data_IF_529850366882
#
_entry.id   IF_529850366882
#
_cell.length_a   1.000
_cell.length_b   1.000
_cell.length_c   1.000
_cell.angle_alpha   90.00
_cell.angle_beta   90.00
_cell.angle_gamma   90.00
#
_symmetry.space_group_name_H-M   'P 1'
#
loop_
_entity.id
_entity.type
_entity.pdbx_description
1 polymer ?
#
# COMPACT_ATOMS: atom_id res chain seq x y z
N UNK A 1 39.95 38.50 16.71
CA UNK A 1 38.59 38.17 15.60
C UNK A 1 39.15 36.79 14.38
N UNK A 2 40.26 36.32 14.89
CA UNK A 2 40.45 34.81 14.17
C UNK A 2 40.25 33.82 14.67
N UNK A 3 39.20 33.65 16.01
CA UNK A 3 39.01 32.54 16.51
C UNK A 3 37.75 32.43 16.55
N UNK A 4 36.63 33.76 16.16
CA UNK A 4 35.03 33.27 15.97
C UNK A 4 34.82 32.40 15.05
N UNK A 5 36.01 32.75 13.65
CA UNK A 5 35.61 32.40 12.35
C UNK A 5 35.46 30.80 12.63
N UNK A 6 36.76 30.11 12.89
CA UNK A 6 36.50 28.32 12.96
C UNK A 6 35.71 27.92 13.88
N UNK A 7 35.16 28.53 14.30
CA UNK A 7 33.89 27.82 15.13
C UNK A 7 32.67 27.86 14.51
N UNK A 8 32.01 29.03 13.50
CA UNK A 8 31.24 28.88 13.13
C UNK A 8 31.32 27.98 11.67
N UNK A 9 32.69 27.42 11.25
CA UNK A 9 32.42 26.64 10.47
C UNK A 9 32.67 25.04 10.74
N UNK A 10 33.11 24.89 12.18
CA UNK A 10 32.99 23.61 12.39
C UNK A 10 31.28 23.42 12.74
N UNK A 11 30.67 24.80 13.28
CA UNK A 11 28.98 24.12 13.46
C UNK A 11 28.74 23.93 12.78
N UNK A 12 28.34 25.04 11.25
CA UNK A 12 27.80 24.41 10.34
C UNK A 12 28.27 23.36 9.29
N UNK A 13 29.33 23.17 9.59
CA UNK A 13 29.50 21.54 8.95
C UNK A 13 29.00 20.24 9.82
N UNK A 14 28.73 20.90 11.33
CA UNK A 14 28.04 19.59 11.75
C UNK A 14 26.54 19.82 11.63
N UNK A 15 26.01 20.84 11.44
CA UNK A 15 24.34 21.40 11.06
C UNK A 15 23.96 20.53 9.61
N UNK A 16 25.05 20.04 8.39
CA UNK A 16 24.91 19.91 7.62
C UNK A 16 25.46 18.31 7.54
N UNK A 17 25.77 17.75 8.15
CA UNK A 17 25.99 16.27 8.34
C UNK A 17 24.67 15.56 9.48
N UNK A 18 23.64 16.52 9.59
CA UNK A 18 22.38 14.76 9.34
C UNK A 18 22.62 14.67 8.54
N UNK A 19 23.61 12.87 8.68
CA UNK A 19 23.80 11.70 7.81
C UNK A 19 22.36 11.94 6.93
N UNK A 20 22.00 12.55 5.71
CA UNK A 20 20.79 11.75 4.87
C UNK A 20 21.25 10.05 5.35
N UNK A 21 20.31 9.42 6.48
CA UNK A 21 20.05 8.50 6.88
C UNK A 21 19.61 8.19 5.56
N UNK A 22 20.43 6.94 4.67
CA UNK A 22 19.92 6.08 3.37
C UNK A 22 18.10 5.70 3.70
N UNK A 23 17.38 5.76 3.14
CA UNK A 23 15.93 5.84 3.07
C UNK A 23 15.90 4.31 3.46
N UNK A 24 15.77 3.86 4.55
CA UNK A 24 15.35 2.18 4.52
C UNK A 24 14.33 1.69 3.41
N UNK A 25 14.93 0.59 3.00
CA UNK A 25 14.09 -0.12 1.96
C UNK A 25 12.90 -0.13 1.84
N UNK A 26 12.11 -0.38 2.94
CA UNK A 26 10.36 0.07 2.64
C UNK A 26 10.43 1.65 2.40
N UNK A 27 11.07 2.61 3.04
CA UNK A 27 10.60 3.89 2.74
C UNK A 27 10.72 4.40 1.46
N UNK A 28 12.23 3.80 0.69
CA UNK A 28 12.56 3.48 -1.13
C UNK A 28 11.28 2.98 -1.60
N UNK A 29 10.63 1.73 -1.17
CA UNK A 29 9.68 1.12 -1.84
C UNK A 29 8.74 2.04 -1.94
N UNK A 30 8.08 2.60 -0.71
CA UNK A 30 7.14 3.44 -0.90
C UNK A 30 7.05 4.84 -1.59
N UNK A 31 8.27 5.53 -1.99
CA UNK A 31 8.50 6.71 -2.75
C UNK A 31 8.71 5.87 -4.10
N UNK A 32 8.98 5.11 -4.38
CA UNK A 32 8.77 4.83 -6.04
C UNK A 32 7.12 4.06 -5.74
N UNK A 33 6.61 3.43 -5.04
CA UNK A 33 4.97 3.23 -4.87
C UNK A 33 4.16 4.80 -5.15
N UNK A 34 4.79 5.70 -4.58
CA UNK A 34 4.07 6.53 -4.72
C UNK A 34 3.97 7.34 -6.19
N UNK A 35 4.95 7.06 -7.22
CA UNK A 35 5.09 7.21 -8.94
C UNK A 35 4.34 6.66 -9.24
N UNK A 36 3.94 5.50 -8.49
CA UNK A 36 3.06 4.21 -9.37
C UNK A 36 1.55 4.40 -9.33
N UNK A 37 1.57 5.70 -7.91
CA UNK A 37 -0.30 5.97 -8.08
C UNK A 37 -0.61 5.09 -6.74
N UNK A 38 0.42 5.26 -6.17
CA UNK A 38 0.12 4.37 -4.86
C UNK A 38 0.90 4.97 -3.75
N UNK A 39 0.23 6.73 -3.58
CA UNK A 39 0.77 7.62 -2.75
C UNK A 39 0.40 7.28 -1.39
N UNK A 40 1.04 7.83 -0.40
CA UNK A 40 1.12 7.52 1.00
C UNK A 40 0.85 6.25 1.79
N UNK A 41 0.99 5.23 0.89
CA UNK A 41 1.48 3.79 1.17
C UNK A 41 2.60 3.74 2.50
N UNK A 42 2.13 2.85 3.79
CA UNK A 42 2.87 2.61 4.47
C UNK A 42 3.61 1.38 4.37
N UNK A 43 4.83 0.91 4.04
CA UNK A 43 5.14 -0.46 3.29
C UNK A 43 6.15 -1.31 4.37
N UNK A 44 5.32 -1.81 5.32
CA UNK A 44 6.35 -3.36 6.49
C UNK A 44 6.93 -4.01 6.03
N UNK A 45 7.12 -4.25 4.94
CA UNK A 45 8.39 -4.89 3.74
C UNK A 45 8.26 -5.05 2.46
N UNK A 46 9.55 -4.97 2.03
CA UNK A 46 9.57 -4.92 0.83
C UNK A 46 10.65 -5.94 -0.25
N UNK A 47 10.42 -6.64 -1.09
CA UNK A 47 11.25 -6.68 -1.95
C UNK A 47 12.54 -5.75 -2.98
N UNK A 48 12.29 -4.58 -2.87
CA UNK A 48 13.09 -3.93 -3.02
C UNK A 48 14.21 -3.91 -2.97
N UNK A 49 15.34 -3.36 -4.25
CA UNK A 49 16.48 -3.42 -4.76
C UNK A 49 16.52 -4.60 -4.62
N UNK A 50 15.85 -5.84 -5.32
CA UNK A 50 16.21 -7.49 -5.24
C UNK A 50 16.46 -7.22 -7.21
N UNK A 51 15.75 -6.38 -8.03
CA UNK A 51 15.39 -6.68 -9.32
C UNK A 51 15.62 -5.12 -9.44
N UNK A 52 16.51 -4.38 -10.40
CA UNK A 52 16.14 -3.39 -11.44
C UNK A 52 14.41 -2.97 -12.25
N UNK A 53 13.82 -4.39 -12.24
CA UNK A 53 12.58 -4.39 -12.41
C UNK A 53 11.46 -3.89 -12.13
N UNK A 54 11.30 -4.36 -10.99
CA UNK A 54 10.14 -5.13 -10.09
C UNK A 54 10.39 -5.39 -8.67
N UNK A 55 9.65 -5.10 -8.11
CA UNK A 55 9.68 -5.37 -6.61
C UNK A 55 8.23 -5.61 -6.01
N UNK A 56 7.92 -6.50 -4.97
CA UNK A 56 6.64 -6.72 -4.14
C UNK A 56 6.86 -5.89 -2.87
N UNK A 57 5.57 -5.44 -2.07
CA UNK A 57 5.90 -4.42 -0.98
C UNK A 57 4.05 -4.79 -0.18
N UNK A 58 4.48 -5.61 0.63
CA UNK A 58 3.85 -5.64 1.65
C UNK A 58 2.94 -4.21 2.55
N UNK A 59 1.88 -3.29 2.17
CA UNK A 59 1.60 -2.37 2.53
C UNK A 59 0.42 -2.47 3.40
N UNK A 60 -0.14 -1.45 3.86
CA UNK A 60 -1.44 -1.12 4.50
C UNK A 60 -2.77 -1.27 3.52
N UNK A 61 -2.19 -1.22 2.20
CA UNK A 61 -3.53 -1.51 1.26
C UNK A 61 -3.40 -3.03 0.87
N UNK A 62 -2.43 -3.56 1.35
CA UNK A 62 -2.60 -5.06 0.75
C UNK A 62 -0.56 -5.29 0.37
N UNK A 63 -0.79 -6.18 -0.25
CA UNK A 63 0.36 -6.45 -1.33
C UNK A 63 0.33 -5.53 -2.49
N UNK A 64 1.51 -5.04 -2.87
CA UNK A 64 1.23 -4.23 -4.06
C UNK A 64 2.73 -5.03 -5.07
N UNK A 65 2.44 -5.18 -6.00
CA UNK A 65 3.89 -5.52 -7.12
C UNK A 65 3.79 -4.05 -7.91
N UNK A 66 5.57 -4.00 -7.67
CA UNK A 66 5.69 -2.96 -8.49
C UNK A 66 6.04 -3.03 -10.17
N UNK A 67 6.06 -2.74 -11.10
CA UNK A 67 6.17 -3.13 -12.49
C UNK A 67 7.07 -1.64 -12.79
N UNK A 68 8.17 -1.62 -12.88
CA UNK A 68 9.36 -0.59 -12.66
C UNK A 68 9.03 -0.36 -14.59
N UNK A 69 9.15 -1.62 -15.07
CA UNK A 69 9.74 -1.60 -16.63
C UNK A 69 8.40 -1.04 -17.19
N UNK A 70 7.07 -1.46 -16.83
CA UNK A 70 5.86 -0.70 -17.49
C UNK A 70 5.31 0.52 -17.07
N UNK A 71 5.95 1.16 -16.17
CA UNK A 71 5.64 2.37 -15.18
C UNK A 71 4.62 1.92 -13.85
N UNK A 72 4.23 0.86 -13.97
CA UNK A 72 2.46 0.64 -13.37
C UNK A 72 3.01 -0.61 -11.85
N UNK A 73 1.63 -0.21 -11.17
CA UNK A 73 1.58 -0.96 -10.09
C UNK A 73 0.35 -1.49 -9.86
N UNK A 74 0.31 -3.22 -9.07
CA UNK A 74 -1.32 -3.80 -9.11
C UNK A 74 -1.14 -4.26 -7.48
N UNK A 75 -2.00 -4.27 -7.34
CA UNK A 75 -2.72 -4.67 -5.61
C UNK A 75 -2.78 -6.41 -6.36
N UNK A 76 -2.01 -7.10 -5.58
CA UNK A 76 -2.51 -8.55 -5.74
C UNK A 76 -3.20 -8.68 -4.34
N UNK A 77 -4.55 -8.99 -4.61
CA UNK A 77 -5.68 -9.02 -3.41
C UNK A 77 -5.68 -10.14 -2.53
N UNK A 78 -4.98 -11.53 -3.92
CA UNK A 78 -5.10 -12.57 -2.35
C UNK A 78 -3.91 -13.09 -2.09
N UNK A 79 -2.77 -12.37 -2.33
CA UNK A 79 -1.21 -12.72 -1.84
C UNK A 79 -1.21 -13.37 -0.87
N UNK A 80 -1.89 -13.67 0.27
CA UNK A 80 -2.24 -14.86 1.44
C UNK A 80 -2.02 -16.45 0.67
N UNK A 81 -2.91 -16.38 0.07
CA UNK A 81 -2.93 -18.06 -0.70
C UNK A 81 -1.82 -18.20 -1.63
N UNK A 82 -1.55 -17.08 -2.45
CA UNK A 82 0.13 -17.32 -3.04
C UNK A 82 1.15 -17.31 -2.07
N UNK A 83 1.36 -16.61 -1.03
CA UNK A 83 2.73 -16.88 -0.58
C UNK A 83 2.04 -18.12 0.00
N UNK A 84 1.29 -18.69 0.77
CA UNK A 84 0.90 -20.08 1.01
C UNK A 84 1.53 -21.37 0.10
N UNK A 85 0.96 -21.29 -1.22
CA UNK A 85 1.35 -21.82 -1.90
C UNK A 85 2.56 -21.99 -2.41
N UNK A 86 3.01 -20.76 -2.62
CA UNK A 86 4.88 -21.12 -2.37
C UNK A 86 5.54 -21.52 -1.22
N UNK A 87 5.46 -21.47 -0.26
CA UNK A 87 5.67 -22.31 1.07
C UNK A 87 5.39 -23.30 0.88
N UNK A 88 4.92 -24.01 0.98
CA UNK A 88 4.34 -25.14 0.35
C UNK A 88 5.14 -26.38 -0.34
N UNK A 89 5.54 -25.49 -1.84
CA UNK A 89 6.06 -26.00 -2.97
C UNK A 89 7.76 -25.16 -2.59
N UNK A 90 8.05 -24.64 -1.58
CA UNK A 90 9.55 -25.11 -1.41
C UNK A 90 10.01 -26.30 -0.95
N UNK A 91 8.89 -27.31 0.01
CA UNK A 91 9.15 -28.27 0.83
C UNK A 91 8.67 -29.94 -0.75
N UNK A 92 8.08 -29.35 -2.15
CA UNK A 92 8.06 -30.40 -2.85
C UNK A 92 7.71 -29.75 -4.26
N UNK A 93 8.84 -29.57 -4.89
CA UNK A 93 9.17 -28.38 -6.02
C UNK A 93 8.68 -29.20 -6.88
N UNK A 94 8.24 -28.66 -7.90
CA UNK A 94 7.48 -29.18 -9.40
C UNK A 94 6.99 -28.43 -9.91
N UNK A 95 5.82 -28.85 -10.61
CA UNK A 95 4.86 -28.01 -11.32
C UNK A 95 3.59 -27.16 -10.14
N UNK A 96 3.63 -25.83 -10.78
CA UNK A 96 2.88 -25.34 -9.43
C UNK A 96 1.60 -24.68 -10.57
N UNK A 97 0.67 -24.28 -9.73
CA UNK A 97 -0.60 -23.42 -10.34
C UNK A 97 -1.04 -22.82 -9.01
N UNK A 98 -1.54 -21.54 -9.47
CA UNK A 98 -2.13 -20.43 -8.60
C UNK A 98 -2.67 -19.65 -9.60
N UNK A 99 -4.03 -18.94 -8.77
CA UNK A 99 -4.50 -18.45 -9.28
C UNK A 99 -4.13 -16.94 -8.54
N UNK A 100 -4.11 -15.95 -9.29
CA UNK A 100 -3.33 -14.45 -8.78
C UNK A 100 -4.59 -13.43 -9.23
N UNK A 101 -5.21 -12.47 -8.57
CA UNK A 101 -6.19 -11.51 -8.47
C UNK A 101 -5.06 -10.02 -8.34
N UNK A 102 -5.56 -9.20 -9.56
CA UNK A 102 -4.47 -8.44 -9.97
C UNK A 102 -5.30 -6.82 -9.64
N UNK A 103 -5.53 -6.20 -9.20
CA UNK A 103 -6.33 -4.70 -9.59
C UNK A 103 -5.47 -3.44 -9.97
N UNK A 104 -5.33 -3.60 -11.20
CA UNK A 104 -4.80 -2.44 -11.67
C UNK A 104 -5.14 -1.02 -11.99
N UNK A 105 -4.75 0.31 -10.95
CA UNK A 105 -5.31 1.55 -11.27
C UNK A 105 -4.91 2.26 -12.54
N UNK A 106 -5.54 3.18 -12.78
CA UNK A 106 -5.66 3.87 -14.44
C UNK A 106 -4.58 3.35 -14.82
N UNK A 107 -5.43 2.20 -15.62
CA UNK A 107 -4.59 1.22 -16.55
C UNK A 107 -5.67 1.60 -17.97
N UNK A 108 -5.04 1.40 -19.03
CA UNK A 108 -5.22 1.87 -20.36
C UNK A 108 -6.14 0.33 -20.70
N UNK A 109 -7.78 -0.03 -21.31
CA UNK A 109 -8.01 -0.65 -22.34
C UNK A 109 -7.11 -1.60 -23.68
N UNK A 110 -6.57 -2.41 -23.44
CA UNK A 110 -5.77 -2.83 -24.80
C UNK A 110 -6.36 -3.92 -25.65
N UNK A 111 -4.95 -5.01 -25.59
CA UNK A 111 -5.26 -6.37 -25.87
C UNK A 111 -5.74 -7.04 -25.48
N UNK A 112 -5.52 -6.75 -23.81
CA UNK A 112 -6.28 -7.72 -22.51
C UNK A 112 -7.34 -6.84 -22.18
N UNK A 113 -8.16 -5.97 -22.61
CA UNK A 113 -9.11 -5.37 -22.06
C UNK A 113 -10.27 -6.08 -21.89
N UNK A 114 -10.15 -7.28 -21.97
CA UNK A 114 -11.29 -8.56 -21.85
C UNK A 114 -11.10 -9.49 -20.78
N UNK A 115 -10.13 -9.17 -20.20
CA UNK A 115 -9.54 -9.91 -19.47
C UNK A 115 -10.15 -9.53 -17.79
N UNK A 116 -10.75 -10.05 -17.20
CA UNK A 116 -11.48 -9.65 -16.07
C UNK A 116 -12.42 -8.61 -16.15
N UNK A 117 -12.41 -7.77 -15.93
CA UNK A 117 -13.61 -6.46 -15.85
C UNK A 117 -12.86 -5.14 -15.15
N UNK A 118 -13.65 -3.78 -15.46
CA UNK A 118 -13.37 -2.57 -15.43
C UNK A 118 -14.21 -2.15 -14.36
N UNK A 119 -13.28 -0.94 -13.36
CA UNK A 119 -13.60 -0.29 -12.65
C UNK A 119 -13.68 1.10 -12.62
N UNK A 120 -14.13 2.04 -13.60
CA UNK A 120 -13.72 2.98 -14.16
C UNK A 120 -12.73 2.83 -14.96
N UNK A 121 -11.66 3.36 -14.63
CA UNK A 121 -10.82 2.74 -15.48
C UNK A 121 -9.17 2.09 -14.24
N UNK A 122 -9.95 1.26 -13.32
CA UNK A 122 -9.36 0.44 -12.60
C UNK A 122 -9.71 -1.14 -13.53
N UNK A 123 -8.69 -1.66 -13.79
CA UNK A 123 -8.79 -3.14 -14.36
C UNK A 123 -9.00 -4.23 -13.15
N UNK A 124 -9.41 -5.28 -13.36
CA UNK A 124 -9.48 -5.78 -12.55
C UNK A 124 -9.49 -7.30 -13.43
N UNK A 125 -7.91 -8.14 -13.32
CA UNK A 125 -8.00 -9.59 -13.97
C UNK A 125 -7.26 -10.39 -12.91
N UNK A 126 -7.82 -11.52 -13.40
CA UNK A 126 -7.50 -12.98 -12.93
C UNK A 126 -6.14 -13.96 -13.52
N UNK A 127 -5.07 -14.23 -13.24
CA UNK A 127 -4.80 -15.11 -14.03
C UNK A 127 -4.18 -16.18 -13.10
N UNK A 128 -4.78 -17.41 -14.33
CA UNK A 128 -4.38 -18.66 -13.72
C UNK A 128 -2.85 -19.02 -14.00
N UNK A 129 -1.99 -19.33 -13.44
CA UNK A 129 -0.68 -18.82 -13.91
C UNK A 129 -0.17 -20.92 -13.13
N UNK A 130 0.34 -21.32 -14.23
CA UNK A 130 1.19 -22.59 -14.50
C UNK A 130 2.44 -21.91 -14.37
N UNK A 131 3.40 -22.06 -13.39
CA UNK A 131 4.85 -21.88 -13.26
C UNK A 131 5.78 -23.26 -12.83
N UNK A 132 7.10 -23.77 -12.84
CA UNK A 132 7.96 -24.73 -12.09
C UNK A 132 8.64 -23.92 -11.14
N UNK A 133 8.89 -24.35 -9.99
CA UNK A 133 9.92 -23.89 -9.13
C UNK A 133 11.08 -24.76 -9.16
N UNK A 134 12.20 -24.66 -9.77
CA UNK A 134 13.29 -25.09 -10.51
C UNK A 134 14.89 -25.48 -9.59
N UNK A 135 15.43 -26.14 -9.75
CA UNK A 135 16.68 -25.95 -8.68
C UNK A 135 16.79 -24.36 -8.52
N UNK A 136 17.54 -23.96 -7.37
CA UNK A 136 17.88 -22.69 -6.72
C UNK A 136 16.76 -21.84 -6.58
N UNK A 137 16.01 -22.52 -6.87
CA UNK A 137 14.28 -21.64 -6.36
C UNK A 137 13.98 -21.01 -7.51
N UNK A 138 14.60 -20.92 -8.56
CA UNK A 138 13.71 -19.99 -9.93
C UNK A 138 12.53 -20.18 -10.03
N UNK A 139 11.29 -19.54 -10.47
CA UNK A 139 10.34 -20.06 -10.83
C UNK A 139 10.58 -19.85 -12.38
N UNK A 140 10.04 -20.54 -13.05
CA UNK A 140 9.83 -20.36 -14.73
C UNK A 140 8.05 -20.22 -14.97
N UNK A 141 8.12 -19.37 -15.58
CA UNK A 141 6.88 -19.63 -16.44
C UNK A 141 6.71 -21.23 -17.49
N UNK A 142 5.54 -21.49 -16.83
CA UNK A 142 5.07 -22.87 -18.26
C UNK A 142 4.08 -22.20 -19.29
N UNK A 143 2.89 -21.58 -18.22
CA UNK A 143 1.67 -21.10 -19.26
C UNK A 143 1.11 -20.68 -18.32
N UNK A 144 0.53 -19.04 -18.90
CA UNK A 144 -0.35 -17.67 -17.93
C UNK A 144 -1.91 -18.04 -18.76
N UNK A 145 -3.01 -17.80 -18.29
CA UNK A 145 -4.18 -17.92 -18.46
C UNK A 145 -5.25 -17.38 -18.03
N UNK A 146 -6.17 -16.77 -18.53
CA UNK A 146 -6.89 -15.42 -17.94
C UNK A 146 -8.42 -15.76 -18.25
N UNK A 147 -9.37 -14.75 -18.05
CA UNK A 147 -10.86 -15.52 -18.77
C UNK A 147 -11.63 -14.00 -18.29
N UNK A 148 -12.41 -14.09 -19.09
CA UNK A 148 -13.86 -12.58 -18.66
C UNK A 148 -14.41 -12.34 -17.55
N UNK A 149 -14.79 -11.32 -16.75
CA UNK A 149 -16.12 -11.02 -15.87
C UNK A 149 -15.67 -10.98 -14.34
N UNK A 150 -15.55 -11.03 -13.60
CA UNK A 150 -15.81 -11.17 -12.05
C UNK A 150 -15.37 -12.34 -11.41
N UNK A 151 -16.10 -13.02 -11.89
CA UNK A 151 -16.43 -14.64 -11.61
C UNK A 151 -16.67 -15.14 -12.94
N UNK A 152 -15.30 -15.73 -13.04
CA UNK A 152 -14.86 -16.78 -14.41
C UNK A 152 -15.24 -18.41 -13.75
N UNK A 153 -15.61 -18.92 -14.62
CA UNK A 153 -15.78 -20.57 -14.41
C UNK A 153 -14.98 -21.43 -14.59
N UNK A 154 -14.10 -20.65 -15.70
CA UNK A 154 -13.24 -21.51 -16.30
C UNK A 154 -11.55 -20.25 -16.90
N UNK A 155 -10.40 -20.37 -16.98
CA UNK A 155 -9.29 -19.79 -17.97
C UNK A 155 -8.87 -20.29 -18.40
N UNK A 156 -9.72 -19.97 -20.14
CA UNK A 156 -8.81 -20.61 -21.07
C UNK A 156 -8.36 -19.34 -22.01
N UNK A 157 -8.71 -18.15 -21.47
CA UNK A 157 -8.28 -16.84 -22.64
C UNK A 157 -6.90 -16.94 -22.56
N UNK A 158 -5.77 -16.54 -23.20
CA UNK A 158 -4.30 -16.37 -23.19
C UNK A 158 -4.38 -14.21 -23.05
N UNK A 159 -3.26 -14.46 -22.03
CA UNK A 159 -2.89 -13.31 -21.80
C UNK A 159 -2.24 -12.73 -23.00
N UNK A 160 -2.42 -11.74 -23.92
CA UNK A 160 -1.96 -11.12 -25.22
C UNK A 160 -0.93 -10.15 -25.01
N UNK A 161 -0.64 -10.03 -23.74
CA UNK A 161 0.55 -8.74 -23.17
C UNK A 161 1.52 -8.94 -22.35
N UNK A 162 2.67 -9.02 -23.08
CA UNK A 162 3.85 -9.18 -22.13
C UNK A 162 3.74 -8.23 -20.74
N UNK A 163 3.33 -7.32 -20.69
CA UNK A 163 3.23 -6.31 -19.44
C UNK A 163 2.28 -7.20 -18.36
N UNK A 164 1.42 -8.12 -18.67
CA UNK A 164 0.56 -8.79 -17.77
C UNK A 164 1.06 -9.87 -17.44
N UNK A 165 1.68 -10.73 -18.25
CA UNK A 165 2.40 -11.94 -18.02
C UNK A 165 3.88 -11.64 -17.03
N UNK A 166 4.50 -10.42 -17.56
CA UNK A 166 5.69 -10.30 -16.86
C UNK A 166 5.33 -9.41 -15.40
N UNK A 167 4.10 -8.76 -15.36
CA UNK A 167 3.71 -8.12 -13.61
C UNK A 167 3.22 -9.89 -13.33
N UNK A 168 2.78 -11.13 -13.53
CA UNK A 168 2.62 -11.94 -13.25
C UNK A 168 3.96 -13.13 -12.40
N UNK A 169 4.89 -13.14 -13.36
CA UNK A 169 5.97 -13.86 -13.25
C UNK A 169 6.79 -13.39 -12.17
N UNK A 170 7.08 -11.92 -12.60
CA UNK A 170 7.88 -11.11 -11.64
C UNK A 170 7.04 -10.98 -9.93
N UNK A 171 5.68 -11.02 -9.75
CA UNK A 171 5.54 -10.90 -8.53
C UNK A 171 5.66 -11.92 -7.96
N UNK A 172 5.28 -13.42 -8.52
CA UNK A 172 6.25 -14.90 -7.96
C UNK A 172 7.33 -15.09 -7.73
N UNK A 173 8.42 -14.34 -8.43
CA UNK A 173 9.38 -14.21 -8.06
C UNK A 173 9.86 -13.36 -6.90
N UNK A 174 9.48 -12.12 -7.14
CA UNK A 174 10.01 -11.74 -6.03
C UNK A 174 9.29 -12.21 -4.41
N UNK A 175 7.89 -12.89 -4.48
CA UNK A 175 7.34 -13.00 -3.19
C UNK A 175 7.95 -14.53 -2.82
N UNK A 176 8.71 -15.23 -3.73
CA UNK A 176 9.52 -16.61 -3.37
C UNK A 176 11.06 -16.45 -2.72
N UNK A 177 11.27 -15.10 -3.89
CA UNK A 177 12.92 -14.34 -3.04
C UNK A 177 13.08 -14.02 -1.72
N UNK A 178 11.60 -13.53 -1.36
CA UNK A 178 11.37 -12.74 -0.13
C UNK A 178 10.78 -14.29 1.14
N UNK A 179 10.42 -15.18 0.73
CA UNK A 179 10.59 -16.60 1.36
C UNK A 179 11.88 -17.21 1.60
N UNK A 180 12.24 -17.37 0.65
CA UNK A 180 13.86 -18.19 0.58
C UNK A 180 15.13 -17.19 1.93
N UNK A 181 14.70 -16.02 1.36
CA UNK A 181 15.56 -15.04 2.51
C UNK A 181 15.33 -15.44 3.55
N UNK A 182 13.75 -15.90 4.12
CA UNK A 182 13.17 -15.48 5.56
C UNK A 182 12.92 -14.07 5.56
N UNK A 183 12.64 -13.35 5.46
CA UNK A 183 12.03 -11.84 4.93
C UNK A 183 10.95 -11.29 5.46
N UNK A 184 10.00 -12.22 4.86
CA UNK A 184 8.30 -13.06 5.61
C UNK A 184 8.02 -14.09 6.19
N UNK A 185 7.40 -13.90 6.85
CA UNK A 185 6.73 -15.22 7.77
C UNK A 185 5.19 -15.11 7.32
N UNK A 186 4.58 -16.56 7.83
CA UNK A 186 2.89 -16.14 7.46
C UNK A 186 2.21 -15.33 8.10
N UNK A 187 2.75 -14.62 9.40
CA UNK A 187 2.00 -13.87 9.89
C UNK A 187 2.15 -12.46 9.05
N UNK A 188 3.14 -12.00 8.15
CA UNK A 188 2.70 -11.03 7.64
C UNK A 188 2.14 -11.27 5.93
N UNK A 189 1.52 -12.25 5.78
CA UNK A 189 0.80 -12.49 4.64
C UNK A 189 -0.56 -12.85 5.01
N UNK A 190 -0.43 -14.00 5.91
CA UNK A 190 -2.28 -14.04 6.19
C UNK A 190 -2.70 -12.34 7.52
N UNK A 191 -3.35 -11.73 6.99
CA UNK A 191 -4.16 -10.55 8.01
C UNK A 191 -3.62 -11.14 9.50
N UNK A 192 -3.99 -10.35 10.15
CA UNK A 192 -3.94 -10.98 11.74
C UNK A 192 -5.60 -10.56 11.51
N UNK A 193 -6.39 -11.87 12.60
CA UNK A 193 -7.87 -11.39 12.63
C UNK A 193 -7.86 -10.12 13.58
N UNK A 194 -6.94 -9.63 13.68
CA UNK A 194 -6.85 -8.33 14.67
C UNK A 194 -6.01 -7.41 14.10
N UNK A 195 -6.37 -5.83 14.31
CA UNK A 195 -5.04 -5.35 13.88
C UNK A 195 -4.43 -5.13 15.26
N UNK A 196 -2.92 -4.40 14.85
CA UNK A 196 -1.82 -4.11 15.86
C UNK A 196 -2.01 -2.71 15.93
N UNK A 197 -1.41 -2.36 17.28
CA UNK A 197 -1.95 -0.68 17.62
C UNK A 197 -0.46 -0.19 16.68
N UNK A 198 0.62 -0.56 15.80
CA UNK A 198 1.24 -0.18 14.84
C UNK A 198 0.79 0.15 13.46
N UNK A 199 -0.06 -0.73 13.26
CA UNK A 199 -0.78 -0.64 11.86
C UNK A 199 -2.13 0.48 11.82
N UNK A 200 -2.87 0.18 13.06
CA UNK A 200 -3.39 1.51 13.46
C UNK A 200 -3.18 2.79 13.57
N UNK A 201 -1.90 2.88 14.40
CA UNK A 201 -1.43 4.11 14.37
C UNK A 201 -0.81 4.29 12.82
N UNK A 202 -0.37 3.95 11.72
CA UNK A 202 0.23 4.07 10.53
C UNK A 202 -0.85 4.43 9.63
N UNK A 203 -2.26 3.84 9.97
CA UNK A 203 -3.35 3.79 9.14
C UNK A 203 -3.53 5.01 9.32
N UNK A 204 -3.89 6.06 10.44
CA UNK A 204 -4.54 7.30 11.02
C UNK A 204 -3.19 8.29 10.28
N UNK A 205 -2.06 7.71 10.58
CA UNK A 205 -1.15 8.81 9.98
C UNK A 205 -1.27 8.92 8.21
N UNK A 206 -1.44 7.82 7.83
CA UNK A 206 -1.08 7.72 6.63
C UNK A 206 -2.65 8.21 6.04
N UNK A 207 -3.64 8.54 6.48
CA UNK A 207 -5.28 9.30 6.45
C UNK A 207 -4.61 10.94 6.36
N UNK A 208 -4.32 11.35 7.27
CA UNK A 208 -3.86 12.83 7.10
C UNK A 208 -2.60 12.69 6.51
N UNK A 209 -2.23 12.41 6.24
CA UNK A 209 -0.92 12.22 4.82
C UNK A 209 -1.83 12.78 3.37
N UNK A 210 -2.23 11.11 3.13
CA UNK A 210 -3.27 11.55 2.15
C UNK A 210 -4.34 12.88 1.80
N UNK A 211 -4.56 13.10 3.08
CA UNK A 211 -5.75 14.36 3.14
C UNK A 211 -4.64 16.00 3.13
N UNK A 212 -3.53 16.06 3.49
CA UNK A 212 -2.35 16.67 3.29
C UNK A 212 -2.27 17.00 1.98
N UNK A 213 -1.80 16.00 1.34
CA UNK A 213 -1.34 16.02 -0.02
C UNK A 213 -2.47 16.04 -1.63
N UNK A 214 -3.85 15.88 -0.88
CA UNK A 214 -5.11 16.02 -1.53
C UNK A 214 -5.60 14.58 -2.10
N UNK A 215 -4.85 13.87 -1.75
CA UNK A 215 -4.97 12.53 -2.01
C UNK A 215 -6.45 12.27 -2.05
N UNK A 216 -7.68 12.98 -1.94
CA UNK A 216 -9.24 12.08 -1.50
C UNK A 216 -9.77 10.93 -2.02
N UNK A 217 -9.55 10.30 -3.27
CA UNK A 217 -9.68 9.30 -3.05
C UNK A 217 -9.26 7.96 -2.08
N UNK A 218 -7.93 8.35 -2.41
CA UNK A 218 -6.85 7.81 -1.46
C UNK A 218 -7.38 7.77 0.14
N UNK A 219 -7.54 8.48 0.43
CA UNK A 219 -7.85 8.87 2.40
C UNK A 219 -9.56 8.28 2.04
N UNK A 220 -10.47 8.16 1.84
CA UNK A 220 -11.38 8.21 1.80
C UNK A 220 -11.89 6.55 1.33
N UNK A 221 -11.26 6.03 0.59
CA UNK A 221 -10.85 4.49 0.20
C UNK A 221 -10.59 3.82 1.75
N UNK A 222 -9.69 4.37 2.48
CA UNK A 222 -9.48 3.76 3.96
C UNK A 222 -10.51 3.69 4.97
N UNK A 223 -11.88 4.45 4.37
CA UNK A 223 -13.07 4.60 5.64
C UNK A 223 -13.57 2.76 5.56
N UNK A 224 -13.95 2.44 6.34
CA UNK A 224 -14.87 1.14 6.69
C UNK A 224 -16.34 1.67 5.89
N UNK A 225 -16.80 0.24 5.34
CA UNK A 225 -17.84 0.61 4.57
C UNK A 225 -19.46 0.71 5.28
N UNK A 226 -19.15 0.64 6.64
CA UNK A 226 -20.08 1.02 7.35
C UNK A 226 -19.88 2.55 7.59
N UNK A 227 -19.03 3.08 7.46
CA UNK A 227 -18.91 4.88 7.16
C UNK A 227 -18.94 5.36 6.28
N UNK A 228 -18.97 4.86 4.72
CA UNK A 228 -18.51 5.26 3.94
C UNK A 228 -20.77 5.48 3.50
N UNK A 229 -21.12 4.27 3.72
CA UNK A 229 -22.76 4.39 3.83
C UNK A 229 -23.34 5.74 4.58
N UNK A 230 -22.83 6.64 5.89
CA UNK A 230 -22.76 7.78 6.52
C UNK A 230 -22.68 9.27 5.59
N UNK A 231 -21.57 8.86 5.13
CA UNK A 231 -21.08 10.22 4.52
C UNK A 231 -20.55 9.81 3.52
N UNK A 232 -20.89 10.05 2.22
CA UNK A 232 -20.76 10.57 0.90
C UNK A 232 -19.62 11.11 0.21
N UNK A 233 -18.60 10.46 -0.64
CA UNK A 233 -17.51 10.74 -1.17
C UNK A 233 -17.67 12.67 -1.39
N UNK A 234 -18.49 12.88 -1.92
CA UNK A 234 -18.67 14.54 -1.94
C UNK A 234 -18.60 15.44 -1.12
N UNK A 235 -19.62 15.12 -0.24
CA UNK A 235 -20.03 15.93 0.92
C UNK A 235 -18.70 16.24 1.60
N UNK A 236 -18.06 14.89 2.21
CA UNK A 236 -16.76 14.38 2.96
C UNK A 236 -15.75 15.22 2.12
N UNK A 237 -15.53 15.81 1.17
CA UNK A 237 -13.96 16.00 0.04
C UNK A 237 -14.56 17.89 0.71
N UNK A 238 -15.94 18.27 0.35
CA UNK A 238 -16.10 19.77 0.63
C UNK A 238 -15.39 20.06 2.15
N UNK A 239 -15.67 19.22 3.02
CA UNK A 239 -15.16 19.61 4.09
C UNK A 239 -13.92 19.91 4.32
N UNK A 240 -12.82 19.99 3.83
CA UNK A 240 -11.36 20.56 3.26
C UNK A 240 -11.55 21.24 2.16
N UNK A 241 -12.38 21.68 2.07
CA UNK A 241 -11.92 22.96 0.91
C UNK A 241 -11.02 23.83 1.35
N UNK A 242 -11.32 24.60 2.60
CA UNK A 242 -10.07 25.87 2.58
C UNK A 242 -9.22 24.96 3.32
N UNK A 243 -9.13 24.05 3.82
CA UNK A 243 -7.94 23.04 4.82
C UNK A 243 -6.47 23.46 3.56
N UNK A 244 -5.60 24.13 4.34
CA UNK A 244 -4.27 24.34 3.94
C UNK A 244 -3.25 23.14 3.92
N UNK A 245 -2.87 23.13 5.33
CA UNK A 245 -2.30 21.46 6.12
C UNK A 245 -3.12 21.44 6.91
N UNK A 246 -2.74 19.88 7.93
CA UNK A 246 -3.41 19.51 8.82
C UNK A 246 -1.94 18.43 9.33
N UNK A 247 -1.50 18.80 10.73
CA UNK A 247 -0.79 17.91 11.57
C UNK A 247 -0.98 17.15 12.18
N UNK A 248 -0.75 15.65 12.22
CA UNK A 248 -1.40 14.60 13.23
C UNK A 248 -0.26 13.93 14.48
N UNK A 249 -0.64 14.49 15.53
CA UNK A 249 0.01 13.88 16.43
C UNK A 249 -0.53 12.49 17.12
N UNK A 250 0.24 11.69 17.06
CA UNK A 250 -0.84 9.83 17.41
C UNK A 250 0.05 9.88 18.95
N UNK A 251 -1.20 10.40 19.81
CA UNK A 251 -1.09 9.78 21.90
C UNK A 251 -1.31 8.25 22.17
N UNK A 252 -2.24 7.74 21.45
CA UNK A 252 -1.74 6.26 22.62
C UNK A 252 -2.90 5.54 21.10
N UNK A 253 -2.84 4.19 21.50
CA UNK A 253 -3.32 3.03 20.98
C UNK A 253 -4.43 2.58 22.00
N UNK A 254 -5.57 2.03 22.22
CA UNK A 254 -5.90 1.11 22.98
C UNK A 254 -6.51 0.37 22.15
N UNK A 255 -6.69 -0.87 22.96
CA UNK A 255 -7.15 -2.25 21.66
C UNK A 255 -7.74 -2.85 22.91
N UNK A 256 -9.48 -3.15 22.08
CA UNK A 256 -10.08 -3.70 22.97
C UNK A 256 -11.52 -4.63 22.01
N UNK A 257 -11.07 -5.67 21.76
CA UNK A 257 -12.21 -6.40 21.23
C UNK A 257 -11.67 -6.52 19.58
N UNK A 258 -10.32 -6.68 19.13
CA UNK A 258 -10.00 -6.14 17.96
C UNK A 258 -10.16 -4.88 17.15
N UNK A 259 -10.80 -4.14 17.71
CA UNK A 259 -10.89 -2.58 17.35
C UNK A 259 -9.49 -2.05 18.63
N UNK A 260 -8.85 -1.27 17.74
CA UNK A 260 -7.65 -0.19 18.03
C UNK A 260 -7.89 1.38 18.10
N UNK A 261 -8.33 1.63 19.28
CA UNK A 261 -8.66 2.87 19.38
C UNK A 261 -7.81 3.46 18.88
N UNK A 262 -7.37 4.73 18.10
CA UNK A 262 -5.99 5.62 18.07
C UNK A 262 -6.37 7.13 18.35
N UNK A 263 -6.04 7.67 19.73
CA UNK A 263 -6.30 9.08 20.10
C UNK A 263 -5.16 9.78 19.23
N UNK A 264 -5.62 10.93 19.05
CA UNK A 264 -4.61 12.17 18.16
C UNK A 264 -4.70 13.57 18.59
N UNK A 265 -3.88 14.49 18.46
CA UNK A 265 -4.15 15.71 18.57
C UNK A 265 -3.62 16.12 16.57
N UNK A 266 -4.96 17.14 16.47
CA UNK A 266 -4.45 17.47 14.94
C UNK A 266 -4.75 19.02 15.08
N UNK A 267 -3.70 19.57 14.70
CA UNK A 267 -3.32 20.62 14.18
C UNK A 267 -3.89 21.03 12.46
N UNK A 268 -4.53 22.11 12.50
CA UNK A 268 -5.20 22.35 11.29
C UNK A 268 -5.15 24.09 10.79
N UNK A 269 -4.79 24.13 9.64
CA UNK A 269 -4.79 25.69 9.12
C UNK A 269 -5.63 25.49 7.45
N UNK A 270 -6.80 26.48 8.01
CA UNK A 270 -7.48 26.61 7.12
C UNK A 270 -7.84 28.19 6.58
N UNK A 271 -7.81 28.30 5.29
CA UNK A 271 -7.73 29.42 5.00
C UNK A 271 -9.13 30.09 4.80
N UNK A 272 -9.82 31.11 5.16
CA UNK A 272 -10.82 31.07 5.36
C UNK A 272 -10.85 32.84 4.71
N UNK A 273 -11.62 33.31 3.84
CA UNK A 273 -11.59 34.35 3.25
C UNK A 273 -10.43 34.98 3.46
N UNK A 274 -9.01 34.65 2.66
CA UNK A 274 -7.74 34.57 2.46
C UNK A 274 -7.07 35.17 3.75
N UNK A 275 -7.64 34.45 4.98
CA UNK A 275 -6.84 34.95 6.20
C UNK A 275 -6.82 33.03 6.72
N UNK A 276 -5.46 32.83 7.33
CA UNK A 276 -5.15 31.18 7.90
C UNK A 276 -5.78 31.37 9.39
N UNK A 277 -6.51 30.17 9.38
CA UNK A 277 -6.94 30.05 10.69
C UNK A 277 -6.81 28.87 11.32
N UNK A 278 -5.85 29.45 12.46
CA UNK A 278 -5.41 27.96 12.94
C UNK A 278 -6.68 27.53 14.24
N UNK A 279 -6.26 25.96 14.09
CA UNK A 279 -7.26 25.26 14.81
C UNK A 279 -6.40 24.23 15.77
N UNK A 280 -6.99 23.66 16.93
CA UNK A 280 -6.43 22.32 17.33
C UNK A 280 -7.79 21.72 17.81
N UNK A 281 -7.57 20.37 17.56
CA UNK A 281 -8.24 19.33 17.99
C UNK A 281 -7.53 18.06 18.61
N UNK A 282 -8.19 17.43 19.20
CA UNK A 282 -8.52 16.33 20.02
C UNK A 282 -9.50 15.34 19.14
N UNK A 283 -9.26 13.89 18.89
CA UNK A 283 -9.83 13.10 18.32
C UNK A 283 -9.21 11.68 18.43
N UNK A 284 -10.25 10.35 18.16
CA UNK A 284 -9.80 9.45 18.05
C UNK A 284 -10.24 8.61 16.53
N UNK A 285 -10.08 7.59 15.97
CA UNK A 285 -10.23 6.74 15.20
C UNK A 285 -10.50 5.25 15.71
N UNK A 286 -11.56 4.42 15.76
CA UNK A 286 -12.02 3.11 15.35
C UNK A 286 -11.10 2.16 14.04
N UNK A 287 -9.73 1.57 14.11
CA UNK A 287 -9.24 0.89 13.50
C UNK A 287 -9.50 -0.44 13.64
N UNK A 288 -9.95 -1.07 12.53
CA UNK A 288 -10.19 -2.67 12.32
C UNK A 288 -10.10 -3.14 11.32
N UNK A 289 -9.91 -4.49 10.84
CA UNK A 289 -10.11 -5.10 9.79
C UNK A 289 -11.14 -5.49 8.95
N UNK A 290 -11.20 -5.33 7.67
CA UNK A 290 -12.52 -5.64 7.23
C UNK A 290 -12.01 -6.43 5.52
N UNK A 291 -12.59 -7.77 5.51
CA UNK A 291 -11.89 -7.63 4.05
C UNK A 291 -10.68 -8.10 4.25
N UNK A 292 -9.46 -8.31 4.89
CA UNK A 292 -8.06 -8.41 4.71
C UNK A 292 -8.07 -6.67 4.87
N UNK A 293 -8.33 -5.56 4.83
CA UNK A 293 -7.79 -4.23 4.91
C UNK A 293 -8.14 -3.77 5.95
N UNK A 294 -7.11 -3.10 6.48
CA UNK A 294 -6.98 -2.03 7.80
C UNK A 294 -8.28 -0.67 7.70
N UNK A 295 -9.18 -0.29 8.07
CA UNK A 295 -9.78 0.34 7.69
C UNK A 295 -10.00 1.48 8.64
N UNK A 296 -10.46 2.45 8.76
CA UNK A 296 -11.00 3.71 9.83
C UNK A 296 -12.49 3.80 9.35
N UNK A 297 -12.79 4.09 11.13
CA UNK A 297 -14.20 3.96 11.52
C UNK A 297 -14.49 4.59 12.50
N UNK A 298 -15.83 5.19 13.13
CA UNK A 298 -15.93 5.76 14.15
C UNK A 298 -15.07 6.83 14.36
N UNK A 299 -14.85 7.97 13.83
CA UNK A 299 -14.29 9.29 14.04
C UNK A 299 -14.94 9.93 15.13
N UNK A 300 -14.33 10.21 16.39
CA UNK A 300 -14.35 11.88 16.38
C UNK A 300 -13.15 12.57 17.08
N UNK A 301 -13.47 14.10 16.17
CA UNK A 301 -13.10 14.90 16.32
C UNK A 301 -13.57 16.14 16.93
N UNK A 302 -12.85 17.17 18.25
CA UNK A 302 -13.29 18.10 19.11
C UNK A 302 -12.48 19.33 18.28
N UNK A 303 -13.27 19.99 18.14
CA UNK A 303 -12.14 21.53 18.16
C UNK A 303 -11.67 21.73 19.87
N UNK A 304 -10.43 22.13 20.30
CA UNK A 304 -10.15 22.37 21.45
C UNK A 304 -10.20 24.01 21.55
N UNK A 305 -10.85 24.61 22.40
CA UNK A 305 -11.03 26.17 22.57
C UNK A 305 -9.78 27.25 22.21
#
# INVERSE_FOLDING_TARGET
MKKIVTMVACALMLLLAVAAEAATKEEAAAAELARLGFPGVYVTKSSYGNSGHSFVAFTTKGCISADLRNGRAAVLDNANEIVQRLREQQNNPGDCLSIMHFTVPNDTPDKDATAGWWEGNTHHFHVYALYSIVNGGQIAEEHFFTSSGAHPSHYHDILHEQKNSELTINTLTELNSLIRKGEIAPADVKPAAYVTSQEAMERVRTFYYNLNHKYYDEAYSMFAESWKRQVGFTGWVNGFATTVSQEVNILSCDRTDGVCRVYFQLRAVDNINGQDVYSLFDGHWDVTRENGRVVLGNPEVRKLQ
#
